data_IF_066124197946
#
_entry.id   IF_066124197946
#
_cell.length_a   1.000
_cell.length_b   1.000
_cell.length_c   1.000
_cell.angle_alpha   90.00
_cell.angle_beta   90.00
_cell.angle_gamma   90.00
#
_symmetry.space_group_name_H-M   'P 1'
#
loop_
_entity.id
_entity.type
_entity.pdbx_description
1 polymer ?
#
# COMPACT_ATOMS: atom_id res chain seq x y z
N UNK A 1 -1.21 10.86 -1.52
CA UNK A 1 -2.91 11.49 -1.63
C UNK A 1 -2.63 12.52 -1.24
N UNK A 2 -2.25 12.70 -0.08
CA UNK A 2 -1.82 14.23 0.75
C UNK A 2 -0.88 15.17 0.08
N UNK A 3 -0.17 15.37 -1.18
CA UNK A 3 0.31 16.59 -2.03
C UNK A 3 -0.54 16.82 -2.99
N UNK A 4 -1.68 15.51 -3.64
CA UNK A 4 -2.85 16.09 -4.30
C UNK A 4 -3.73 17.33 -3.38
N UNK A 5 -4.41 16.84 -1.97
CA UNK A 5 -5.05 17.52 -1.51
C UNK A 5 -4.81 19.04 -1.54
N UNK A 6 -2.98 19.16 -1.05
CA UNK A 6 -2.65 20.27 -0.68
C UNK A 6 -2.60 21.24 -1.97
N UNK A 7 -2.61 20.53 -3.13
CA UNK A 7 -2.40 20.92 -4.00
C UNK A 7 -3.99 21.78 -4.90
N UNK A 8 -4.87 21.09 -4.56
CA UNK A 8 -6.48 21.56 -4.98
C UNK A 8 -6.94 22.38 -3.93
N UNK A 9 -6.78 21.99 -2.31
CA UNK A 9 -6.78 23.30 -1.44
C UNK A 9 -5.94 24.33 -1.49
N UNK A 10 -5.43 24.61 -2.59
CA UNK A 10 -4.20 25.92 -2.53
C UNK A 10 -3.16 26.39 -1.09
N UNK A 11 -3.17 24.59 -0.43
CA UNK A 11 -2.02 24.32 0.39
C UNK A 11 -0.71 24.45 0.05
N UNK A 12 0.66 25.06 0.82
CA UNK A 12 1.97 24.88 0.61
C UNK A 12 2.10 23.58 0.61
N UNK A 13 2.94 22.98 -0.89
CA UNK A 13 3.63 21.71 -1.07
C UNK A 13 4.56 21.12 -0.18
N UNK A 14 4.30 19.92 0.80
CA UNK A 14 5.58 19.38 1.48
C UNK A 14 6.73 18.54 -0.04
N UNK A 15 7.67 18.11 1.37
CA UNK A 15 9.04 17.72 0.30
C UNK A 15 8.44 16.20 -0.26
N UNK A 16 9.28 16.14 -1.63
CA UNK A 16 8.79 14.79 -2.08
C UNK A 16 9.88 14.22 -2.21
N UNK A 17 11.03 14.30 -1.00
CA UNK A 17 12.30 13.87 -0.38
C UNK A 17 11.84 12.18 -0.39
N UNK A 18 12.55 10.87 -0.83
CA UNK A 18 12.19 9.42 -0.52
C UNK A 18 12.43 9.23 1.03
N UNK A 19 12.16 9.08 1.72
CA UNK A 19 12.25 8.94 3.43
C UNK A 19 12.38 6.92 3.56
N UNK A 20 12.12 6.43 2.78
CA UNK A 20 12.83 5.34 2.92
C UNK A 20 12.75 4.34 1.16
N UNK A 21 13.47 3.37 1.39
CA UNK A 21 13.59 2.07 0.18
C UNK A 21 12.07 1.41 0.38
N UNK A 22 11.23 0.92 -0.66
CA UNK A 22 10.22 0.12 -0.33
C UNK A 22 9.67 -0.87 -1.59
N UNK A 23 9.22 -1.88 -1.21
CA UNK A 23 8.38 -2.60 -2.55
C UNK A 23 7.22 -2.74 -2.23
N UNK A 24 6.02 -2.49 -3.23
CA UNK A 24 4.70 -2.19 -3.05
C UNK A 24 4.40 -3.47 -4.23
N UNK A 25 3.12 -4.31 -3.50
CA UNK A 25 2.81 -5.53 -4.38
C UNK A 25 1.62 -5.32 -4.41
N UNK A 26 0.79 -6.05 -5.52
CA UNK A 26 -1.13 -5.33 -5.58
C UNK A 26 -1.53 -7.14 -4.97
N UNK A 27 -2.43 -7.07 -4.35
CA UNK A 27 -3.16 -8.15 -3.81
C UNK A 27 -4.51 -8.65 -5.08
N UNK A 28 -4.09 -9.26 -5.81
CA UNK A 28 -5.35 -9.55 -6.89
C UNK A 28 -5.83 -10.72 -6.35
N UNK A 29 -7.39 -10.91 -6.61
CA UNK A 29 -7.77 -12.21 -6.43
C UNK A 29 -7.86 -13.00 -5.08
N UNK A 30 -6.91 -14.29 -5.61
CA UNK A 30 -6.71 -15.30 -4.46
C UNK A 30 -5.47 -15.13 -4.07
N UNK A 31 -4.86 -13.70 -4.03
CA UNK A 31 -4.07 -13.20 -3.72
C UNK A 31 -4.23 -12.49 -2.17
N UNK A 32 -5.67 -12.54 -1.86
CA UNK A 32 -5.90 -12.03 -0.69
C UNK A 32 -5.91 -13.85 0.35
N UNK A 33 -5.97 -14.74 -0.19
CA UNK A 33 -5.02 -15.78 1.08
C UNK A 33 -3.94 -15.59 1.84
N UNK A 34 -3.32 -14.79 1.09
CA UNK A 34 -1.62 -14.29 1.69
C UNK A 34 -2.12 -13.55 2.68
N UNK A 35 -3.09 -12.59 2.81
CA UNK A 35 -3.35 -11.77 4.06
C UNK A 35 -2.78 -11.73 5.30
N UNK A 36 -3.39 -13.41 5.96
CA UNK A 36 -3.15 -13.85 7.19
C UNK A 36 -1.15 -13.70 7.42
N UNK A 37 -0.50 -14.38 6.37
CA UNK A 37 0.94 -14.25 6.53
C UNK A 37 1.44 -12.65 6.94
N UNK A 38 0.65 -12.27 5.64
CA UNK A 38 0.81 -10.72 5.56
C UNK A 38 0.97 -9.97 7.31
N UNK A 39 -0.07 -9.97 7.58
CA UNK A 39 0.22 -9.57 9.17
C UNK A 39 0.70 -9.37 9.76
N UNK A 40 1.41 -10.20 10.19
CA UNK A 40 2.90 -11.13 10.67
C UNK A 40 4.16 -10.60 10.25
N UNK A 41 4.05 -10.06 9.40
CA UNK A 41 5.54 -9.62 8.50
C UNK A 41 5.85 -8.05 9.33
N UNK A 42 7.01 -8.17 9.85
CA UNK A 42 7.20 -6.56 10.40
C UNK A 42 7.52 -5.82 9.40
N UNK A 43 7.75 -4.48 9.53
CA UNK A 43 8.07 -3.41 8.33
C UNK A 43 7.02 -3.53 7.00
N UNK A 44 6.17 -4.31 7.11
CA UNK A 44 4.86 -4.30 6.24
C UNK A 44 3.58 -3.63 6.26
N UNK A 45 3.28 -2.80 5.40
CA UNK A 45 1.66 -1.85 5.81
C UNK A 45 0.91 -2.48 4.73
N UNK A 46 -0.25 -2.91 5.15
CA UNK A 46 -1.07 -3.52 4.63
C UNK A 46 -2.81 -2.63 3.91
N UNK A 47 -2.85 -2.28 2.83
CA UNK A 47 -4.32 -1.80 2.68
C UNK A 47 -5.06 -2.51 1.63
N UNK A 48 -6.10 -3.04 2.53
CA UNK A 48 -7.32 -3.52 2.14
C UNK A 48 -8.15 -2.50 1.90
N UNK A 49 -8.96 -2.64 0.02
CA UNK A 49 -10.17 -1.36 -0.24
C UNK A 49 -11.41 -2.14 0.12
N UNK A 50 -11.36 -2.33 1.31
CA UNK A 50 -13.24 -3.49 1.95
C UNK A 50 -14.09 -3.70 0.82
N UNK A 51 -13.20 -4.28 -0.30
CA UNK A 51 -14.51 -5.37 -1.13
C UNK A 51 -14.85 -6.19 -0.75
N UNK A 52 -16.04 -6.94 -0.55
CA UNK A 52 -16.96 -7.97 0.04
C UNK A 52 -16.40 -8.57 -0.52
N UNK A 53 -16.23 -9.09 -1.81
CA UNK A 53 -15.42 -10.41 -2.62
C UNK A 53 -14.80 -10.42 -2.81
N UNK A 54 -13.74 -11.07 -3.26
CA UNK A 54 -12.37 -11.59 -4.12
C UNK A 54 -12.97 -12.29 -5.82
N UNK A 55 -12.71 -11.73 -6.70
CA UNK A 55 -12.96 -12.57 -7.74
C UNK A 55 -11.46 -12.10 -8.54
N UNK A 56 -10.81 -13.58 -9.40
CA UNK A 56 -9.82 -13.66 -10.16
C UNK A 56 -9.92 -12.01 -10.84
N UNK A 57 -8.64 -11.71 -10.94
CA UNK A 57 -8.02 -10.10 -11.84
C UNK A 57 -8.61 -9.04 -11.13
N UNK A 58 -9.27 -9.31 -10.16
CA UNK A 58 -9.69 -8.06 -8.99
C UNK A 58 -8.94 -7.41 -8.38
N UNK A 59 -8.48 -6.21 -8.18
CA UNK A 59 -7.33 -5.66 -7.32
C UNK A 59 -8.08 -5.52 -6.00
N UNK A 60 -7.81 -6.02 -5.03
CA UNK A 60 -8.19 -6.40 -3.79
C UNK A 60 -7.95 -5.68 -2.82
N UNK A 61 -6.48 -5.07 -3.06
CA UNK A 61 -5.65 -4.20 -2.29
C UNK A 61 -4.30 -4.46 -2.48
N UNK A 62 -3.32 -3.69 -1.57
CA UNK A 62 -1.69 -4.18 -1.69
C UNK A 62 -0.63 -3.86 -0.59
N UNK A 63 -0.20 -4.62 -0.32
CA UNK A 63 1.24 -4.09 0.61
C UNK A 63 2.44 -3.24 0.34
N UNK A 64 2.92 -2.73 1.07
CA UNK A 64 4.14 -1.96 1.01
C UNK A 64 5.21 -2.50 1.81
N UNK A 65 6.37 -2.95 1.68
CA UNK A 65 7.27 -3.90 2.62
C UNK A 65 8.53 -2.82 2.70
N UNK A 66 8.71 -2.19 3.86
CA UNK A 66 9.89 -1.58 3.08
C UNK A 66 11.20 -2.49 3.62
N UNK A 67 12.34 -1.57 2.76
CA UNK A 67 13.54 -2.13 2.39
C UNK A 67 14.58 -1.85 3.32
N UNK A 68 14.47 -2.60 4.33
CA UNK A 68 15.92 -2.01 5.44
C UNK A 68 17.64 -2.27 4.72
N UNK A 69 18.45 -1.46 4.79
CA UNK A 69 20.15 -2.31 4.51
C UNK A 69 20.42 -3.00 5.54
N UNK A 70 21.20 -4.17 4.89
CA UNK A 70 21.58 -4.98 6.22
C UNK A 70 22.95 -4.51 6.82
#
# INVERSE_FOLDING_TARGET
FEQHIRAVAGLPLGSPARHADCVLENLIGDDMLKVPALLTEPDLMLHLYGKAESRPGRKMGHFTRLVRPK
#
